data_IF_793105176720
#
_entry.id   IF_793105176720
#
_cell.length_a   1.000
_cell.length_b   1.000
_cell.length_c   1.000
_cell.angle_alpha   90.00
_cell.angle_beta   90.00
_cell.angle_gamma   90.00
#
_symmetry.space_group_name_H-M   'P 1'
#
loop_
_entity.id
_entity.type
_entity.pdbx_description
1 polymer ?
#
# COMPACT_ATOMS: atom_id res chain seq x y z
N UNK A 1 2.11 -23.91 -25.36
CA UNK A 1 2.86 -22.85 -24.70
C UNK A 1 1.56 -21.97 -24.93
N UNK A 2 0.69 -21.84 -23.82
CA UNK A 2 0.11 -20.55 -24.02
C UNK A 2 0.78 -19.08 -24.48
N UNK A 3 1.04 -18.78 -24.89
CA UNK A 3 1.29 -16.77 -24.99
C UNK A 3 -0.43 -16.49 -24.46
N UNK A 4 -0.38 -16.18 -23.07
CA UNK A 4 -1.50 -15.36 -22.73
C UNK A 4 -0.73 -13.35 -22.68
N UNK A 5 -1.70 -12.98 -23.61
CA UNK A 5 -0.66 -11.86 -23.68
C UNK A 5 -1.74 -10.63 -22.73
N UNK A 6 -0.77 -10.14 -21.36
CA UNK A 6 -1.18 -9.35 -21.05
C UNK A 6 -1.19 -8.14 -20.91
N UNK A 7 -0.99 -7.83 -22.07
CA UNK A 7 -0.91 -6.45 -22.68
C UNK A 7 -1.89 -5.45 -22.43
N UNK A 8 -3.22 -5.72 -22.09
CA UNK A 8 -4.34 -5.30 -21.50
C UNK A 8 -5.14 -5.19 -19.81
N UNK A 9 -4.10 -6.08 -19.42
CA UNK A 9 -4.37 -6.36 -17.55
C UNK A 9 -3.79 -5.32 -17.39
N UNK A 10 -5.04 -4.44 -16.75
CA UNK A 10 -4.72 -3.14 -15.75
C UNK A 10 -4.17 -3.92 -14.33
N UNK A 11 -3.11 -3.56 -14.29
CA UNK A 11 -2.33 -4.36 -13.21
C UNK A 11 -2.58 -4.56 -11.88
N UNK A 12 -3.38 -4.80 -11.23
CA UNK A 12 -3.64 -4.82 -9.97
C UNK A 12 -2.63 -5.31 -8.82
N UNK A 13 -1.96 -4.41 -8.12
CA UNK A 13 -1.24 -5.20 -7.00
C UNK A 13 -2.18 -4.78 -5.59
N UNK A 14 -2.49 -5.21 -4.98
CA UNK A 14 -3.04 -5.30 -3.16
C UNK A 14 -2.09 -6.36 -2.23
N UNK A 15 -2.29 -5.92 -1.20
CA UNK A 15 -2.09 -6.73 -0.02
C UNK A 15 -2.41 -6.20 1.49
N UNK A 16 -2.46 -6.52 2.59
CA UNK A 16 -2.60 -6.25 3.86
C UNK A 16 -0.77 -5.76 4.20
N UNK A 17 -0.80 -4.88 5.59
CA UNK A 17 0.42 -5.11 6.18
C UNK A 17 0.01 -4.29 7.93
N UNK A 18 1.19 -4.84 8.64
CA UNK A 18 0.46 -4.54 10.10
C UNK A 18 1.54 -3.11 10.47
N UNK A 19 0.90 -1.89 10.85
CA UNK A 19 1.73 -1.17 11.49
C UNK A 19 1.81 -1.38 13.03
N UNK A 20 3.15 -1.75 14.11
CA UNK A 20 2.80 -2.21 15.09
C UNK A 20 2.70 -1.09 15.93
N UNK A 21 1.93 -1.30 17.22
CA UNK A 21 2.21 -0.35 18.44
C UNK A 21 3.20 0.81 18.32
N UNK A 22 2.64 2.06 19.18
CA UNK A 22 3.93 2.58 18.87
C UNK A 22 4.82 3.44 17.73
N UNK A 23 4.40 2.24 16.73
CA UNK A 23 4.95 2.96 15.20
C UNK A 23 3.69 4.05 14.26
N UNK A 24 4.28 4.51 13.40
CA UNK A 24 3.17 5.80 12.97
C UNK A 24 3.25 4.90 11.03
N UNK A 25 4.29 4.43 10.94
CA UNK A 25 4.72 4.11 9.89
C UNK A 25 4.81 2.49 9.14
N UNK A 26 4.77 1.97 7.93
CA UNK A 26 5.35 0.88 6.98
C UNK A 26 5.78 1.08 5.75
N UNK A 27 6.35 0.73 5.12
CA UNK A 27 7.33 0.63 3.96
C UNK A 27 6.23 -0.71 3.01
N UNK A 28 6.35 -0.60 2.11
CA UNK A 28 5.98 -1.97 1.01
C UNK A 28 6.51 -1.51 -0.18
N UNK A 29 7.44 -3.00 -0.20
CA UNK A 29 8.48 -2.59 -1.85
C UNK A 29 7.50 -3.39 -2.52
N UNK A 30 7.31 -2.95 -3.87
CA UNK A 30 6.54 -3.67 -4.90
C UNK A 30 7.27 -3.16 -5.90
N UNK A 31 6.89 -3.99 -7.06
CA UNK A 31 7.20 -3.58 -8.74
C UNK A 31 5.70 -3.20 -9.24
N UNK A 32 4.82 -2.91 -8.61
CA UNK A 32 3.62 -2.57 -9.46
C UNK A 32 2.87 -1.38 -9.57
N UNK A 33 4.48 -0.30 -8.48
CA UNK A 33 3.71 0.95 -9.02
C UNK A 33 4.49 1.63 -10.10
N UNK A 34 3.52 2.34 -10.73
CA UNK A 34 4.11 3.24 -12.23
C UNK A 34 3.76 4.69 -11.48
N UNK A 35 3.97 5.67 -12.71
CA UNK A 35 3.61 7.04 -12.44
C UNK A 35 1.98 6.71 -13.15
N UNK A 36 1.14 6.48 -13.04
CA UNK A 36 -0.27 6.43 -13.44
C UNK A 36 -0.95 5.74 -12.46
N UNK A 37 -0.32 5.08 -11.85
CA UNK A 37 -0.98 4.19 -10.29
C UNK A 37 -1.82 5.02 -9.24
N UNK A 38 -2.92 4.72 -9.29
CA UNK A 38 -4.17 4.99 -8.22
C UNK A 38 -3.59 3.85 -6.94
N UNK A 39 -3.61 4.80 -5.62
CA UNK A 39 -3.24 4.13 -4.47
C UNK A 39 -4.30 4.45 -3.75
N UNK A 40 -4.78 2.93 -3.37
CA UNK A 40 -5.77 3.14 -1.65
C UNK A 40 -5.01 2.36 -0.71
N UNK A 41 -5.79 3.43 0.51
CA UNK A 41 -5.00 2.72 1.36
C UNK A 41 -5.74 2.89 2.89
N UNK A 42 -6.45 1.72 3.52
CA UNK A 42 -7.62 2.12 4.54
C UNK A 42 -6.51 1.06 5.33
N UNK A 43 -7.44 1.42 6.82
CA UNK A 43 -7.06 0.64 7.76
C UNK A 43 -8.20 -0.06 8.46
N UNK A 44 -8.32 -1.10 9.19
CA UNK A 44 -8.92 -1.98 9.61
C UNK A 44 -9.24 -1.42 11.51
N UNK A 45 -10.25 -1.31 11.78
CA UNK A 45 -10.90 -0.89 13.29
C UNK A 45 -10.07 0.17 13.52
N UNK A 46 -9.29 1.02 12.98
CA UNK A 46 -8.30 1.79 13.68
C UNK A 46 -9.33 3.76 13.33
N UNK A 47 -8.68 4.24 14.26
CA UNK A 47 -9.11 5.77 14.59
C UNK A 47 -8.29 6.46 13.70
N UNK A 48 -7.31 6.08 13.56
CA UNK A 48 -5.75 6.25 12.73
C UNK A 48 -6.19 6.68 11.00
N UNK A 49 -6.26 7.84 10.92
CA UNK A 49 -6.04 8.05 9.38
C UNK A 49 -4.49 7.43 8.42
N UNK A 50 -4.79 6.75 7.69
CA UNK A 50 -3.58 6.69 6.93
C UNK A 50 -3.62 7.48 5.92
N UNK A 51 -2.13 7.78 5.27
CA UNK A 51 -2.29 8.07 3.88
C UNK A 51 -0.92 7.47 3.60
N UNK A 52 -0.32 7.75 1.78
CA UNK A 52 0.64 7.62 1.75
C UNK A 52 1.37 8.45 0.69
N UNK A 53 2.73 7.65 0.43
CA UNK A 53 3.58 8.47 -0.57
C UNK A 53 4.49 7.14 -1.25
N UNK A 54 5.05 7.94 -2.12
CA UNK A 54 5.84 6.66 -3.35
C UNK A 54 7.29 7.12 -3.03
N UNK A 55 8.21 6.37 -2.18
CA UNK A 55 9.48 6.37 -1.86
C UNK A 55 10.65 5.64 -3.24
N UNK A 56 11.06 6.09 -3.77
CA UNK A 56 12.37 5.53 -4.76
C UNK A 56 11.71 4.31 -5.78
N UNK A 57 10.14 4.90 -6.24
CA UNK A 57 9.36 4.41 -7.34
C UNK A 57 9.18 2.50 -7.18
N UNK A 58 9.88 2.44 -6.43
CA UNK A 58 9.44 0.73 -5.84
C UNK A 58 9.19 0.60 -4.39
N UNK A 59 8.49 1.47 -3.60
CA UNK A 59 8.66 1.73 -2.40
C UNK A 59 7.47 2.80 -1.81
N UNK A 60 6.16 2.04 -1.69
CA UNK A 60 5.41 2.82 -0.96
C UNK A 60 5.34 3.02 1.17
N UNK A 61 5.50 3.96 1.12
CA UNK A 61 5.35 4.49 2.33
C UNK A 61 3.98 4.76 3.15
N UNK A 62 3.54 4.00 3.84
CA UNK A 62 2.08 3.94 4.01
C UNK A 62 1.93 4.74 6.05
N UNK A 63 1.62 5.69 6.48
CA UNK A 63 1.87 6.85 7.53
C UNK A 63 1.03 7.08 8.02
N UNK A 64 1.19 7.61 9.37
CA UNK A 64 -0.09 8.22 9.59
C UNK A 64 0.39 9.27 10.52
N UNK A 65 -0.12 10.53 10.89
CA UNK A 65 0.70 11.94 11.80
C UNK A 65 0.86 11.20 13.37
N UNK A 66 0.01 10.31 14.13
CA UNK A 66 0.67 9.59 15.26
C UNK A 66 0.86 8.46 15.49
N UNK A 67 1.37 7.80 16.30
CA UNK A 67 1.45 6.64 16.65
C UNK A 67 0.37 5.85 16.72
N UNK A 68 0.16 4.63 16.39
CA UNK A 68 -1.00 4.02 16.87
C UNK A 68 -0.98 3.38 18.00
N UNK A 69 -2.17 3.27 18.71
CA UNK A 69 -1.49 2.64 20.37
C UNK A 69 -2.21 1.26 20.21
N UNK A 70 -2.17 0.84 19.21
CA UNK A 70 -2.40 -0.63 19.10
C UNK A 70 -2.34 -1.40 17.23
N UNK A 71 -1.70 -2.21 17.72
CA UNK A 71 -1.68 -3.16 16.47
C UNK A 71 -2.40 -2.87 15.60
N UNK A 72 -2.27 -2.63 14.32
CA UNK A 72 -3.13 -1.84 13.03
C UNK A 72 -2.89 -2.10 11.76
N UNK A 73 -3.84 -3.28 11.29
CA UNK A 73 -3.60 -3.37 9.96
C UNK A 73 -4.14 -2.77 8.79
N UNK A 74 -3.46 -2.62 7.94
CA UNK A 74 -3.54 -1.52 7.15
C UNK A 74 -3.59 -2.48 5.40
N UNK A 75 -4.81 -2.22 5.06
CA UNK A 75 -5.09 -2.53 3.86
C UNK A 75 -4.66 -1.50 2.84
N UNK A 76 -3.78 -2.17 1.41
CA UNK A 76 -3.28 -1.22 0.12
C UNK A 76 -3.90 -1.99 -0.88
N UNK A 77 -3.90 -1.07 -1.90
CA UNK A 77 -4.37 -1.29 -3.27
C UNK A 77 -3.94 -0.39 -4.63
N UNK A 78 -3.05 -0.86 -5.41
CA UNK A 78 -2.65 0.24 -6.53
C UNK A 78 -3.24 -0.48 -7.87
N UNK A 79 -3.57 0.28 -8.37
CA UNK A 79 -4.46 -0.10 -9.62
C UNK A 79 -3.65 1.21 -10.72
N UNK A 80 -3.69 0.04 -11.60
CA UNK A 80 -2.04 0.58 -12.96
C UNK A 80 -3.60 1.10 -14.59
#
# INVERSE_FOLDING_TARGET
KFNVDISDVAGASAGKALVLKDSAEITIETTALTSNSLIFVTAENSDSVFTYEVVEGTKLRIFTNQAVIKDTTVNWWIIN
#
